data_IF_366646993767
#
_entry.id   IF_366646993767
#
_cell.length_a   1.000
_cell.length_b   1.000
_cell.length_c   1.000
_cell.angle_alpha   90.00
_cell.angle_beta   90.00
_cell.angle_gamma   90.00
#
_symmetry.space_group_name_H-M   'P 1'
#
loop_
_entity.id
_entity.type
_entity.pdbx_description
1 polymer ?
#
# COMPACT_ATOMS: atom_id res chain seq x y z
N UNK A 1 7.46 29.88 -3.92
CA UNK A 1 7.64 28.44 -4.64
C UNK A 1 7.81 27.18 -3.96
N UNK A 2 6.72 26.63 -3.06
CA UNK A 2 6.90 25.53 -2.64
C UNK A 2 6.59 24.12 -3.91
N UNK A 3 7.51 23.40 -4.73
CA UNK A 3 7.30 22.71 -5.48
C UNK A 3 6.47 21.10 -4.36
N UNK A 4 4.73 21.28 -4.86
CA UNK A 4 4.31 19.56 -4.07
C UNK A 4 4.93 18.60 -5.02
N UNK A 5 5.74 18.07 -4.65
CA UNK A 5 6.72 16.78 -5.34
C UNK A 5 6.16 15.56 -5.27
N UNK A 6 4.71 15.57 -5.76
CA UNK A 6 4.24 14.42 -5.97
C UNK A 6 4.02 14.42 -7.35
N UNK A 7 4.84 13.80 -7.88
CA UNK A 7 5.12 12.89 -9.12
C UNK A 7 3.37 12.40 -9.46
N UNK A 8 2.31 12.90 -10.45
CA UNK A 8 1.38 12.95 -10.98
C UNK A 8 0.89 10.88 -10.77
N UNK A 9 1.85 10.72 -10.68
CA UNK A 9 1.59 9.22 -11.10
C UNK A 9 2.58 8.29 -10.31
N UNK A 10 2.54 8.40 -8.53
CA UNK A 10 3.32 7.56 -7.68
C UNK A 10 2.59 6.35 -7.25
N UNK A 11 3.44 5.23 -7.36
CA UNK A 11 3.36 3.99 -6.90
C UNK A 11 3.54 3.85 -6.03
N UNK A 12 3.19 3.23 -4.91
CA UNK A 12 3.64 2.65 -3.73
C UNK A 12 3.79 1.40 -2.72
N UNK A 13 4.92 0.69 -3.18
CA UNK A 13 4.45 -1.00 -2.73
C UNK A 13 4.38 -1.20 -0.91
N UNK A 14 3.60 -1.37 -0.36
CA UNK A 14 3.71 -2.06 1.08
C UNK A 14 3.65 -2.91 1.06
N UNK A 15 5.07 -3.81 1.74
CA UNK A 15 5.43 -4.89 2.45
C UNK A 15 4.42 -5.27 4.14
N UNK A 16 3.69 -5.73 4.04
CA UNK A 16 3.10 -6.36 5.12
C UNK A 16 3.46 -7.66 5.19
N UNK A 17 3.70 -7.53 6.87
CA UNK A 17 4.06 -8.95 7.69
C UNK A 17 3.07 -9.93 7.87
N UNK A 18 2.90 -11.35 7.27
CA UNK A 18 2.01 -12.31 7.02
C UNK A 18 0.96 -12.80 5.70
N UNK A 19 0.73 -13.21 5.53
CA UNK A 19 -0.07 -13.67 4.21
C UNK A 19 -1.62 -13.40 4.51
N UNK A 20 -1.63 -12.18 3.59
CA UNK A 20 -3.26 -11.96 3.55
C UNK A 20 -3.95 -12.67 2.89
N UNK A 21 -5.18 -12.77 3.45
CA UNK A 21 -6.06 -13.84 3.11
C UNK A 21 -7.05 -12.84 1.83
N UNK A 22 -7.42 -13.38 1.06
CA UNK A 22 -8.54 -13.18 -0.25
C UNK A 22 -9.40 -12.31 0.25
N UNK A 23 -10.07 -12.62 1.15
CA UNK A 23 -10.89 -11.15 1.84
C UNK A 23 -10.71 -10.05 2.20
N UNK A 24 -8.95 -10.00 2.69
CA UNK A 24 -8.32 -8.51 2.94
C UNK A 24 -7.65 -8.09 1.69
N UNK A 25 -7.26 -8.90 0.48
CA UNK A 25 -7.53 -8.50 -0.78
C UNK A 25 -8.40 -8.01 -1.10
N UNK A 26 -9.71 -8.43 -1.23
CA UNK A 26 -10.78 -8.06 -1.37
C UNK A 26 -11.40 -6.61 -0.66
N UNK A 27 -11.09 -6.41 -0.06
CA UNK A 27 -11.06 -4.72 0.45
C UNK A 27 -10.55 -4.02 0.14
N UNK A 28 -9.42 -4.14 -0.75
CA UNK A 28 -8.61 -3.07 -0.68
C UNK A 28 -8.50 -3.27 -2.87
N UNK A 29 -9.76 -2.94 -3.34
CA UNK A 29 -9.59 -3.00 -4.96
C UNK A 29 -8.68 -1.80 -5.21
N UNK A 30 -8.91 -1.28 -4.57
CA UNK A 30 -7.72 0.01 -5.47
C UNK A 30 -5.87 -0.48 -5.06
N UNK A 31 -6.19 -1.52 -4.06
CA UNK A 31 -4.26 -1.80 -4.20
C UNK A 31 -4.19 -3.55 -4.75
N UNK A 32 -3.33 -3.31 -5.75
CA UNK A 32 -2.92 -4.93 -6.50
C UNK A 32 -1.71 -5.48 -5.73
N UNK A 33 -2.09 -6.69 -5.82
CA UNK A 33 -1.48 -7.66 -4.74
C UNK A 33 0.30 -8.30 -5.97
N UNK A 34 1.13 -7.88 -5.48
CA UNK A 34 2.25 -7.95 -5.98
C UNK A 34 2.85 -9.03 -6.36
N UNK A 35 2.62 -9.81 -4.74
CA UNK A 35 3.06 -10.94 -4.82
C UNK A 35 3.51 -11.52 -3.14
N UNK A 36 3.03 -12.89 -3.08
CA UNK A 36 3.09 -13.61 -1.77
C UNK A 36 4.36 -14.00 -0.96
N UNK A 37 5.06 -13.45 -0.80
CA UNK A 37 7.11 -14.06 -0.46
C UNK A 37 6.71 -14.63 0.61
N UNK A 38 7.43 -16.00 0.90
CA UNK A 38 7.10 -16.83 1.85
C UNK A 38 6.91 -15.85 3.77
N UNK A 39 5.69 -15.85 4.02
CA UNK A 39 4.96 -15.44 5.35
C UNK A 39 5.12 -13.65 5.08
N UNK A 40 5.44 -12.85 3.67
CA UNK A 40 5.18 -11.52 3.46
C UNK A 40 4.26 -11.38 2.28
N UNK A 41 3.39 -10.38 2.47
CA UNK A 41 2.19 -9.92 1.11
C UNK A 41 2.99 -8.27 0.74
N UNK A 42 3.04 -8.51 -0.53
CA UNK A 42 3.90 -7.05 -0.98
C UNK A 42 2.22 -6.67 -1.68
N UNK A 43 1.86 -5.66 -1.07
CA UNK A 43 0.83 -5.04 -2.11
C UNK A 43 1.28 -3.05 -2.30
N UNK A 44 0.82 -3.24 -3.86
CA UNK A 44 0.82 -1.73 -4.76
C UNK A 44 -0.22 -1.15 -4.81
N UNK A 45 0.01 0.16 -4.82
CA UNK A 45 -1.43 1.42 -5.02
C UNK A 45 -0.74 2.30 -5.66
N UNK A 46 -1.42 2.96 -6.68
CA UNK A 46 -1.76 4.00 -7.19
C UNK A 46 -1.92 5.01 -5.28
N UNK A 47 -1.28 5.98 -5.07
CA UNK A 47 -1.38 7.24 -4.32
C UNK A 47 -1.58 8.03 -5.42
N UNK A 48 -2.70 8.94 -5.21
CA UNK A 48 -2.91 10.19 -5.76
C UNK A 48 -2.66 11.07 -4.39
N UNK A 49 -2.77 11.11 -3.80
CA UNK A 49 -2.35 12.26 -2.59
C UNK A 49 -2.27 11.11 -1.16
N UNK A 50 -1.31 12.45 -0.11
CA UNK A 50 -1.39 12.11 1.12
C UNK A 50 -2.44 11.86 1.89
N UNK A 51 -3.96 12.13 1.74
CA UNK A 51 -4.93 11.50 2.45
C UNK A 51 -5.25 10.55 1.98
N UNK A 52 -5.11 9.75 0.86
CA UNK A 52 -5.35 8.50 0.20
C UNK A 52 -3.98 7.57 1.16
N UNK A 53 -3.23 7.62 1.33
CA UNK A 53 -1.93 6.93 2.10
C UNK A 53 -2.60 6.52 3.25
N UNK A 54 -2.61 7.87 3.83
CA UNK A 54 -3.47 7.76 5.37
C UNK A 54 -4.85 6.79 5.58
N UNK A 55 -5.45 7.06 4.75
CA UNK A 55 -6.45 6.22 4.72
C UNK A 55 -6.42 4.77 4.28
N UNK A 56 -5.74 4.33 3.74
CA UNK A 56 -5.42 2.84 3.13
C UNK A 56 -4.37 2.45 4.33
N UNK A 57 -3.65 3.41 5.28
CA UNK A 57 -2.79 2.93 6.64
C UNK A 57 -3.87 2.75 7.45
N UNK A 58 -4.65 3.47 7.52
CA UNK A 58 -5.82 3.73 8.63
C UNK A 58 -6.66 1.82 8.32
N UNK A 59 -7.10 1.87 6.99
CA UNK A 59 -7.87 0.33 7.20
C UNK A 59 -6.65 -0.54 7.56
N UNK A 60 -5.28 -0.80 7.06
CA UNK A 60 -4.22 -1.57 7.61
C UNK A 60 -4.57 -1.77 8.88
N UNK A 61 -4.05 -1.29 9.75
CA UNK A 61 -4.39 -0.58 10.88
C UNK A 61 -5.78 -1.50 11.80
N UNK A 62 -6.87 -0.99 11.04
CA UNK A 62 -8.07 -1.30 11.62
C UNK A 62 -8.10 -3.00 11.49
N UNK A 63 -7.85 -3.91 10.27
CA UNK A 63 -7.47 -5.15 9.82
C UNK A 63 -6.19 -5.94 10.83
N UNK A 64 -5.48 -5.21 11.78
CA UNK A 64 -4.21 -5.64 12.37
C UNK A 64 -3.56 -5.60 11.52
N UNK A 65 -3.10 -4.96 10.05
CA UNK A 65 -1.98 -5.59 9.27
C UNK A 65 -0.60 -4.86 9.78
N UNK A 66 0.43 -5.12 9.80
CA UNK A 66 1.50 -4.65 9.78
C UNK A 66 2.37 -4.45 9.34
N UNK A 67 2.37 -3.27 8.36
CA UNK A 67 2.90 -2.74 7.30
C UNK A 67 4.45 -3.02 7.62
N UNK A 68 5.53 -3.68 7.18
CA UNK A 68 7.23 -3.59 7.22
C UNK A 68 7.75 -2.97 6.67
N UNK A 69 7.57 -2.53 5.55
CA UNK A 69 7.97 -1.75 4.73
C UNK A 69 7.59 -1.14 3.31
N UNK A 70 7.69 0.06 3.43
CA UNK A 70 7.48 1.48 1.93
C UNK A 70 7.84 1.35 1.41
N UNK A 71 7.78 0.89 -0.44
CA UNK A 71 8.80 1.65 -0.98
C UNK A 71 7.81 2.63 -1.87
N UNK A 72 8.45 4.01 -2.31
CA UNK A 72 8.31 4.71 -3.18
C UNK A 72 8.55 4.01 -4.78
N UNK A 73 7.53 3.53 -5.88
CA UNK A 73 8.03 3.32 -6.73
C UNK A 73 8.04 4.30 -7.96
N UNK A 74 9.35 4.89 -8.41
CA UNK A 74 8.94 5.76 -9.39
C UNK A 74 8.83 4.93 -10.82
N UNK A 75 7.33 5.29 -11.35
CA UNK A 75 6.62 4.99 -12.60
C UNK A 75 7.35 6.15 -13.88
#
# INVERSE_FOLDING_TARGET
MEQSTWPDNVRYAFLISGALSERVIAAFPELDVSGVTTGDTTLYGRVDSPTDLRGMLARFDALGLTVIEMRRLPD
#
